data_IF_563795751475
#
_entry.id   IF_563795751475
#
_cell.length_a   1.000
_cell.length_b   1.000
_cell.length_c   1.000
_cell.angle_alpha   90.00
_cell.angle_beta   90.00
_cell.angle_gamma   90.00
#
_symmetry.space_group_name_H-M   'P 1'
#
loop_
_entity.id
_entity.type
_entity.pdbx_description
1 polymer ?
#
# COMPACT_ATOMS: atom_id res chain seq x y z
N UNK A 1 -0.13 -0.95 -15.19
CA UNK A 1 0.78 0.37 -14.86
C UNK A 1 0.05 1.74 -14.72
N UNK A 2 0.73 2.32 -13.92
CA UNK A 2 0.24 3.97 -13.45
C UNK A 2 0.67 4.69 -14.85
N UNK A 3 -0.11 5.45 -15.47
CA UNK A 3 0.11 7.25 -16.63
C UNK A 3 1.61 7.73 -15.93
N UNK A 4 2.13 7.91 -17.28
CA UNK A 4 3.21 8.91 -16.48
C UNK A 4 4.35 8.44 -15.75
N UNK A 5 5.06 6.99 -16.02
CA UNK A 5 5.82 6.62 -15.27
C UNK A 5 7.74 7.17 -16.30
N UNK A 6 8.16 6.87 -15.25
CA UNK A 6 9.66 6.13 -15.93
C UNK A 6 10.15 5.41 -16.37
N UNK A 7 10.99 4.82 -17.34
CA UNK A 7 11.32 4.02 -17.67
C UNK A 7 12.42 3.24 -16.34
N UNK A 8 12.70 3.56 -15.63
CA UNK A 8 12.83 3.35 -14.01
C UNK A 8 11.71 2.27 -13.31
N UNK A 9 10.39 3.28 -13.32
CA UNK A 9 9.88 2.73 -12.62
C UNK A 9 9.00 1.29 -13.34
N UNK A 10 8.81 1.60 -14.72
CA UNK A 10 8.31 0.71 -15.51
C UNK A 10 9.29 -0.68 -15.20
N UNK A 11 10.44 -1.17 -15.34
CA UNK A 11 11.22 -1.84 -15.09
C UNK A 11 11.05 -2.53 -13.12
N UNK A 12 10.51 -1.42 -12.48
CA UNK A 12 10.30 -1.95 -11.07
C UNK A 12 8.42 -2.68 -11.33
N UNK A 13 8.18 -2.24 -11.89
CA UNK A 13 7.02 -2.60 -11.92
C UNK A 13 6.77 -4.39 -12.54
N UNK A 14 7.44 -4.56 -13.70
CA UNK A 14 7.16 -5.96 -13.76
C UNK A 14 8.01 -6.96 -12.87
N UNK A 15 9.28 -6.44 -12.60
CA UNK A 15 9.88 -7.16 -11.60
C UNK A 15 9.25 -7.65 -9.85
N UNK A 16 8.34 -6.72 -9.88
CA UNK A 16 7.11 -6.51 -8.74
C UNK A 16 5.88 -7.68 -9.20
N UNK A 17 5.74 -7.49 -10.66
CA UNK A 17 4.65 -8.58 -10.66
C UNK A 17 5.24 -9.56 -11.19
N UNK A 18 6.00 -9.66 -11.81
CA UNK A 18 6.73 -11.30 -11.50
C UNK A 18 7.23 -11.91 -10.66
N UNK A 19 7.93 -11.36 -9.74
CA UNK A 19 8.19 -11.39 -7.91
C UNK A 19 6.72 -12.01 -7.51
N UNK A 20 5.47 -11.50 -8.05
CA UNK A 20 4.47 -11.67 -7.16
C UNK A 20 3.67 -13.42 -8.00
N UNK A 21 4.18 -13.72 -9.09
CA UNK A 21 3.42 -14.43 -9.96
C UNK A 21 4.98 -15.98 -9.47
N UNK A 22 5.36 -15.35 -9.08
CA UNK A 22 6.69 -16.48 -8.93
C UNK A 22 6.46 -17.09 -7.47
N UNK A 23 5.31 -16.30 -6.67
CA UNK A 23 4.93 -16.54 -5.13
C UNK A 23 3.79 -17.33 -5.52
N UNK A 24 2.51 -17.67 -6.42
CA UNK A 24 1.30 -18.29 -6.80
C UNK A 24 0.37 -17.18 -6.29
N UNK A 25 0.51 -15.55 -6.97
CA UNK A 25 -0.06 -14.91 -6.59
C UNK A 25 -0.88 -14.71 -8.10
N UNK A 26 -2.00 -14.45 -8.56
CA UNK A 26 -3.03 -14.92 -9.69
C UNK A 26 -2.59 -13.26 -10.39
N UNK A 27 -2.55 -13.26 -11.42
CA UNK A 27 -1.89 -12.13 -12.59
C UNK A 27 -2.59 -10.57 -12.51
N UNK A 28 -4.06 -11.02 -12.01
CA UNK A 28 -4.78 -10.11 -11.71
C UNK A 28 -4.16 -9.11 -10.39
N UNK A 29 -4.13 -10.00 -9.41
CA UNK A 29 -3.25 -9.48 -8.01
C UNK A 29 -1.83 -8.82 -8.32
N UNK A 30 -1.09 -9.31 -9.12
CA UNK A 30 -0.01 -9.62 -9.15
C UNK A 30 0.27 -8.17 -10.18
N UNK A 31 -0.42 -7.55 -10.55
CA UNK A 31 -0.49 -6.40 -11.64
C UNK A 31 -1.19 -5.31 -10.63
N UNK A 32 -1.78 -5.76 -9.42
CA UNK A 32 -2.40 -4.67 -8.68
C UNK A 32 -1.38 -4.03 -7.48
N UNK A 33 -0.86 -5.70 -6.93
CA UNK A 33 0.32 -5.54 -6.18
C UNK A 33 1.84 -4.35 -6.72
N UNK A 34 2.19 -5.03 -7.95
CA UNK A 34 3.20 -4.12 -8.86
C UNK A 34 2.93 -2.21 -8.81
N UNK A 35 1.66 -2.06 -9.10
CA UNK A 35 0.89 -1.00 -9.27
C UNK A 35 0.88 0.03 -8.10
N UNK A 36 0.57 -0.84 -6.67
CA UNK A 36 0.57 -0.25 -5.72
C UNK A 36 1.93 0.22 -5.08
N UNK A 37 2.96 -0.38 -5.36
CA UNK A 37 4.23 -1.07 -5.35
C UNK A 37 4.70 0.28 -5.65
N UNK A 38 4.67 0.89 -7.19
CA UNK A 38 5.23 1.43 -7.67
C UNK A 38 4.89 3.39 -7.78
N UNK A 39 3.23 3.24 -7.45
CA UNK A 39 2.37 4.42 -7.20
C UNK A 39 2.93 4.98 -5.70
N UNK A 40 3.72 4.13 -5.01
CA UNK A 40 3.97 4.27 -3.52
C UNK A 40 5.36 4.89 -3.28
N UNK A 41 6.48 4.03 -4.19
CA UNK A 41 7.62 4.73 -4.33
C UNK A 41 7.29 6.35 -4.99
N UNK A 42 6.40 6.39 -6.39
CA UNK A 42 6.27 7.88 -6.77
C UNK A 42 6.04 8.61 -6.06
N UNK A 43 4.73 8.82 -4.86
CA UNK A 43 4.53 9.50 -4.27
C UNK A 43 5.69 10.09 -3.54
N UNK A 44 6.73 8.90 -2.42
CA UNK A 44 7.51 9.37 -1.62
C UNK A 44 8.65 10.32 -2.67
N UNK A 45 9.29 9.57 -3.54
CA UNK A 45 9.89 10.21 -4.30
C UNK A 45 9.56 12.07 -5.05
N UNK A 46 8.30 12.27 -5.37
CA UNK A 46 7.95 13.12 -5.84
C UNK A 46 7.02 13.29 -7.05
N UNK A 47 7.61 12.17 -7.43
CA UNK A 47 7.25 11.37 -8.69
C UNK A 47 5.43 11.47 -9.23
N UNK A 48 4.19 11.54 -8.29
CA UNK A 48 3.13 11.60 -8.30
C UNK A 48 2.91 12.90 -7.76
N UNK A 49 1.95 13.39 -9.01
CA UNK A 49 0.93 14.32 -8.56
C UNK A 49 -0.40 14.59 -7.57
N UNK A 50 -0.45 13.10 -6.79
CA UNK A 50 -1.42 12.97 -5.65
C UNK A 50 -0.29 12.16 -4.82
N UNK A 51 -0.24 12.85 -3.43
CA UNK A 51 0.51 11.99 -2.61
C UNK A 51 -0.35 11.99 -1.21
N UNK A 52 -0.90 10.78 -0.58
CA UNK A 52 -1.17 10.52 0.56
C UNK A 52 -0.50 10.96 1.65
N UNK A 53 -0.76 11.40 3.07
CA UNK A 53 -0.01 11.49 4.22
C UNK A 53 0.65 10.00 4.49
N UNK A 54 0.26 8.84 4.42
CA UNK A 54 0.61 7.75 4.83
C UNK A 54 1.57 7.40 3.42
N UNK A 55 1.27 7.98 2.07
CA UNK A 55 2.28 7.61 1.12
C UNK A 55 3.59 8.20 1.82
N UNK A 56 3.18 9.69 1.81
CA UNK A 56 5.18 10.61 2.29
C UNK A 56 5.48 10.09 3.40
N UNK A 57 5.06 10.18 4.70
CA UNK A 57 5.41 10.17 5.61
C UNK A 57 5.14 9.05 6.48
N UNK A 58 5.24 7.60 5.94
CA UNK A 58 5.40 6.73 6.62
C UNK A 58 6.78 6.20 6.42
N UNK A 59 7.45 5.86 7.59
CA UNK A 59 8.85 5.44 7.83
C UNK A 59 9.49 4.52 6.76
N UNK A 60 8.64 3.70 6.74
CA UNK A 60 8.96 2.58 5.82
C UNK A 60 8.66 2.64 4.22
N UNK A 61 9.29 2.29 3.42
CA UNK A 61 9.13 1.93 1.91
C UNK A 61 8.67 0.69 1.88
N UNK A 62 7.99 0.21 1.15
CA UNK A 62 7.07 -0.84 0.50
C UNK A 62 8.00 -1.78 0.71
N UNK A 63 9.19 -1.98 -0.03
CA UNK A 63 10.17 -3.63 -0.01
C UNK A 63 10.74 -3.51 1.66
N UNK A 64 10.96 -2.40 2.22
CA UNK A 64 11.12 -2.27 3.75
C UNK A 64 10.27 -3.19 4.68
N UNK A 65 8.76 -2.24 4.21
CA UNK A 65 7.88 -2.97 4.97
C UNK A 65 7.54 -4.36 4.79
N UNK A 66 7.53 -4.80 3.60
CA UNK A 66 7.69 -6.54 3.11
C UNK A 66 8.43 -7.42 3.16
N UNK A 67 9.79 -6.57 4.19
CA UNK A 67 10.81 -7.73 4.22
C UNK A 67 10.77 -7.60 5.96
N UNK A 68 10.40 -6.67 6.74
CA UNK A 68 10.36 -6.49 8.29
C UNK A 68 9.41 -7.20 8.52
N UNK A 69 7.96 -7.51 7.64
CA UNK A 69 6.82 -7.80 8.23
C UNK A 69 6.81 -9.67 7.72
N UNK A 70 7.48 -10.08 7.24
CA UNK A 70 7.55 -11.53 6.55
C UNK A 70 7.63 -12.67 7.66
N UNK A 71 8.73 -12.39 9.04
CA UNK A 71 8.67 -13.05 9.81
C UNK A 71 7.79 -13.32 10.92
N UNK A 72 6.48 -12.72 11.06
CA UNK A 72 5.43 -12.73 11.85
C UNK A 72 4.57 -13.20 11.85
N UNK A 73 3.78 -13.70 10.42
CA UNK A 73 2.77 -13.92 9.99
C UNK A 73 1.95 -12.77 9.45
N UNK A 74 0.71 -13.11 9.18
CA UNK A 74 -0.03 -11.94 8.36
C UNK A 74 -0.79 -11.07 9.51
N UNK A 75 0.06 -10.00 10.04
CA UNK A 75 -0.44 -9.42 11.17
C UNK A 75 -1.98 -8.32 10.93
N UNK A 76 -2.32 -8.48 9.29
CA UNK A 76 -3.75 -7.62 9.25
C UNK A 76 -3.31 -6.26 8.90
N UNK A 77 -4.46 -5.34 8.42
CA UNK A 77 -4.16 -3.95 8.55
C UNK A 77 -3.70 -3.45 9.78
N UNK A 78 -2.67 -1.98 9.47
CA UNK A 78 -2.29 -1.11 10.54
C UNK A 78 -3.08 -0.18 11.07
N UNK A 79 -3.40 0.42 11.88
CA UNK A 79 -4.01 0.92 12.59
C UNK A 79 -4.39 2.70 11.29
N UNK A 80 -2.88 3.05 10.86
CA UNK A 80 -3.35 4.06 10.19
C UNK A 80 -3.73 3.91 8.84
N UNK A 81 -4.04 2.55 8.38
CA UNK A 81 -4.15 1.83 7.02
C UNK A 81 -6.09 2.45 7.49
N UNK A 82 -6.49 1.25 8.36
CA UNK A 82 -7.61 1.65 8.74
C UNK A 82 -8.31 2.99 9.29
N UNK A 83 -7.88 3.94 9.77
CA UNK A 83 -7.48 5.49 10.00
C UNK A 83 -8.18 6.03 8.27
N UNK A 84 -6.94 5.94 7.56
CA UNK A 84 -7.52 6.27 5.98
C UNK A 84 -8.97 5.92 5.68
N UNK A 85 -8.86 4.62 5.85
CA UNK A 85 -9.85 4.34 5.04
C UNK A 85 -10.77 4.75 5.51
N UNK A 86 -11.32 4.61 7.13
CA UNK A 86 -12.58 5.27 7.87
C UNK A 86 -12.32 6.66 6.94
N UNK A 87 -11.25 7.65 7.29
CA UNK A 87 -11.39 8.51 6.62
C UNK A 87 -12.08 8.94 5.37
N UNK A 88 -11.80 7.99 4.14
CA UNK A 88 -12.44 7.79 3.03
C UNK A 88 -13.95 7.51 2.86
N UNK A 89 -14.01 6.87 4.19
CA UNK A 89 -15.43 6.13 4.31
C UNK A 89 -16.41 7.39 4.80
N UNK A 90 -16.08 8.77 5.77
CA UNK A 90 -16.31 9.66 6.41
C UNK A 90 -17.27 9.23 7.51
N UNK A 91 -16.23 8.21 8.23
CA UNK A 91 -16.61 7.63 9.17
C UNK A 91 -16.43 8.82 10.72
N UNK A 92 -17.38 8.91 11.46
CA UNK A 92 -17.40 9.72 12.47
C UNK A 92 -16.74 9.10 14.00
N UNK A 93 -15.86 9.96 14.70
CA UNK A 93 -15.19 9.15 15.76
C UNK A 93 -13.88 8.59 15.14
N UNK A 94 -13.84 8.32 13.91
CA UNK A 94 -12.65 7.57 13.38
C UNK A 94 -10.78 7.91 14.15
N UNK A 95 -10.71 9.15 14.81
CA UNK A 95 -9.90 9.83 15.25
C UNK A 95 -9.32 9.26 16.75
N UNK A 96 -10.55 8.51 17.54
CA UNK A 96 -10.50 7.96 18.62
C UNK A 96 -10.45 6.81 19.09
N UNK A 97 -11.24 6.31 17.55
CA UNK A 97 -11.20 4.56 17.47
C UNK A 97 -10.02 4.29 17.61
N UNK A 98 -9.75 3.06 18.21
CA UNK A 98 -8.42 1.95 18.76
C UNK A 98 -8.36 1.15 17.13
N UNK A 99 -7.56 0.54 16.97
CA UNK A 99 -6.96 -0.27 15.76
C UNK A 99 -8.16 -1.45 15.66
N UNK A 100 -8.80 -2.39 16.12
CA UNK A 100 -9.90 -3.35 16.39
C UNK A 100 -11.19 -2.65 16.02
N UNK A 101 -11.53 -1.33 16.45
CA UNK A 101 -12.71 -0.29 16.76
C UNK A 101 -12.87 0.12 15.17
N UNK A 102 -11.32 0.61 14.33
CA UNK A 102 -11.53 1.08 13.13
C UNK A 102 -11.77 -0.26 12.23
N UNK A 103 -11.18 -1.33 12.55
CA UNK A 103 -11.17 -2.17 11.67
C UNK A 103 -12.88 -3.00 11.52
N UNK A 104 -13.54 -2.85 12.76
CA UNK A 104 -14.94 -3.10 12.80
C UNK A 104 -16.03 -1.98 11.89
N UNK A 105 -15.55 -0.73 12.07
CA UNK A 105 -16.14 0.09 11.33
C UNK A 105 -16.11 0.69 10.07
N UNK A 106 -14.80 0.33 9.51
CA UNK A 106 -13.97 0.38 8.09
C UNK A 106 -15.60 -0.97 7.55
N UNK A 107 -15.66 -1.69 8.02
CA UNK A 107 -16.36 -3.22 7.68
C UNK A 107 -15.75 -3.87 6.51
N UNK A 108 -16.64 -5.34 6.58
CA UNK A 108 -15.68 -6.14 5.76
C UNK A 108 -17.09 -6.37 4.60
#
# INVERSE_FOLDING_TARGET
MPAGSSPKRERQYEHVKESAEKRGTSEKRAKEIAARTVNKERARSGESRTASRTSTRDPKSASQRGGERSHKGAQGRTRDQLYEEAKKKNIEGRSTMNKEQLLKAVGR
#
